data_IF_131687238998
#
_entry.id   IF_131687238998
#
_cell.length_a   1.000
_cell.length_b   1.000
_cell.length_c   1.000
_cell.angle_alpha   90.00
_cell.angle_beta   90.00
_cell.angle_gamma   90.00
#
_symmetry.space_group_name_H-M   'P 1'
#
loop_
_entity.id
_entity.type
_entity.pdbx_description
1 polymer ?
#
# COMPACT_ATOMS: atom_id res chain seq x y z
N UNK A 1 10.53 -7.16 -3.13
CA UNK A 1 10.79 -5.62 -3.67
C UNK A 1 11.09 -4.68 -2.38
N UNK A 2 11.83 -3.68 -3.24
CA UNK A 2 12.41 -2.98 -2.37
C UNK A 2 11.34 -2.02 -1.40
N UNK A 3 10.99 -1.75 -0.30
CA UNK A 3 9.92 -0.37 -0.46
C UNK A 3 11.01 0.89 0.24
N UNK A 4 10.82 2.27 -0.74
CA UNK A 4 12.26 3.08 -0.67
C UNK A 4 12.13 3.78 0.28
N UNK A 5 11.36 4.25 1.54
CA UNK A 5 11.57 4.22 2.78
C UNK A 5 10.60 3.73 3.77
N UNK A 6 10.74 3.40 4.98
CA UNK A 6 9.88 2.76 5.76
C UNK A 6 9.28 3.59 6.49
N UNK A 7 9.41 4.61 6.82
CA UNK A 7 9.06 5.90 7.62
C UNK A 7 7.71 5.90 7.13
N UNK A 8 7.25 5.85 6.31
CA UNK A 8 5.16 5.78 6.28
C UNK A 8 4.83 4.58 7.10
N UNK A 9 5.22 3.34 7.49
CA UNK A 9 5.14 2.47 7.99
C UNK A 9 5.70 2.39 9.67
N UNK A 10 6.45 2.95 9.63
CA UNK A 10 6.62 3.56 11.08
C UNK A 10 5.75 4.03 11.59
N UNK A 11 5.20 5.32 11.20
CA UNK A 11 4.66 6.21 11.43
C UNK A 11 2.98 5.57 11.51
N UNK A 12 2.95 4.79 10.67
CA UNK A 12 1.46 4.04 10.64
C UNK A 12 1.02 3.19 12.32
N UNK A 13 2.18 2.57 12.33
CA UNK A 13 3.13 1.58 13.84
C UNK A 13 2.39 2.18 14.75
N UNK A 14 2.65 4.05 14.62
CA UNK A 14 2.58 4.41 15.85
C UNK A 14 1.46 5.07 16.11
N UNK A 15 1.09 5.24 15.04
CA UNK A 15 -0.72 6.04 14.84
C UNK A 15 -1.44 4.81 15.19
N UNK A 16 -1.15 3.38 14.42
CA UNK A 16 -2.53 2.30 14.86
C UNK A 16 -1.87 1.35 15.02
N UNK A 17 -1.33 1.36 16.82
CA UNK A 17 -0.96 -0.08 17.66
C UNK A 17 -1.70 -0.84 17.07
N UNK A 18 -2.71 -1.13 17.45
CA UNK A 18 -3.63 -2.20 17.02
C UNK A 18 -3.18 -2.91 15.81
N UNK A 19 -2.58 -2.35 14.60
CA UNK A 19 -2.26 -2.94 13.71
C UNK A 19 -0.92 -3.23 12.92
N UNK A 20 -0.10 -2.85 14.12
CA UNK A 20 1.27 -3.18 14.29
C UNK A 20 1.78 -4.56 13.50
N UNK A 21 1.11 -5.53 14.34
CA UNK A 21 1.63 -6.69 13.67
C UNK A 21 1.08 -7.26 11.77
N UNK A 22 -0.09 -6.57 11.74
CA UNK A 22 -0.40 -6.27 10.23
C UNK A 22 0.55 -5.52 9.40
N UNK A 23 0.98 -4.68 10.02
CA UNK A 23 1.62 -4.00 9.16
C UNK A 23 3.20 -4.30 8.90
N UNK A 24 3.71 -4.73 10.05
CA UNK A 24 5.25 -5.59 9.89
C UNK A 24 4.95 -6.85 8.92
N UNK A 25 3.66 -7.31 8.98
CA UNK A 25 3.77 -8.72 8.25
C UNK A 25 3.55 -8.12 7.09
N UNK A 26 3.34 -7.25 6.34
CA UNK A 26 3.24 -6.53 5.20
C UNK A 26 4.39 -6.13 4.73
N UNK A 27 4.98 -5.27 5.47
CA UNK A 27 6.63 -4.79 4.83
C UNK A 27 7.29 -6.26 4.96
N UNK A 28 7.18 -7.05 5.44
CA UNK A 28 8.10 -8.12 5.72
C UNK A 28 7.85 -8.80 4.33
N UNK A 29 6.84 -9.24 3.81
CA UNK A 29 6.05 -9.54 2.14
C UNK A 29 7.28 -9.03 1.62
N UNK A 30 6.61 -7.49 1.46
CA UNK A 30 6.86 -6.82 0.59
C UNK A 30 8.44 -6.86 0.19
N UNK A 31 9.42 -6.22 1.25
CA UNK A 31 10.90 -6.64 1.19
C UNK A 31 11.27 -7.99 1.23
N UNK A 32 10.75 -9.23 1.48
CA UNK A 32 11.59 -10.67 1.11
C UNK A 32 10.95 -11.41 -0.35
N UNK A 33 10.06 -10.79 -0.55
CA UNK A 33 9.98 -11.09 -1.92
C UNK A 33 10.11 -10.18 -3.23
N UNK A 34 10.31 -11.07 -4.18
CA UNK A 34 9.78 -10.59 -5.70
C UNK A 34 8.86 -10.86 -6.25
N UNK A 35 7.99 -9.48 -6.89
CA UNK A 35 7.01 -10.06 -7.83
C UNK A 35 7.21 -9.76 -9.27
N UNK A 36 7.14 -10.26 -9.88
CA UNK A 36 7.17 -10.22 -11.48
C UNK A 36 5.84 -8.95 -12.01
N UNK A 37 4.92 -9.06 -11.28
CA UNK A 37 3.55 -8.97 -11.85
C UNK A 37 2.55 -8.09 -10.66
N UNK A 38 1.43 -7.50 -10.88
CA UNK A 38 0.86 -7.79 -10.11
C UNK A 38 -0.25 -8.81 -10.11
N UNK A 39 -0.06 -9.59 -10.67
CA UNK A 39 -1.05 -10.97 -10.58
C UNK A 39 -0.17 -11.44 -9.61
N UNK A 40 0.82 -11.71 -9.61
CA UNK A 40 1.85 -12.71 -8.48
C UNK A 40 1.96 -12.06 -7.39
N UNK A 41 1.93 -10.83 -7.25
CA UNK A 41 1.66 -10.50 -5.91
C UNK A 41 0.20 -10.29 -5.57
N UNK A 42 -0.53 -10.17 -5.87
CA UNK A 42 -2.25 -10.70 -5.53
C UNK A 42 -2.64 -12.21 -5.27
N UNK A 43 -1.22 -12.49 -5.99
CA UNK A 43 -1.55 -14.16 -5.32
C UNK A 43 -1.20 -14.37 -3.55
N UNK A 44 -0.55 -13.56 -2.90
CA UNK A 44 0.51 -13.22 -1.65
C UNK A 44 -0.64 -11.97 -0.68
N UNK A 45 -1.31 -11.31 -1.86
CA UNK A 45 -2.49 -9.82 -1.32
C UNK A 45 -3.36 -10.03 -1.89
N UNK A 46 -4.10 -11.05 -1.39
CA UNK A 46 -5.70 -10.78 -2.12
C UNK A 46 -6.32 -9.79 -1.89
N UNK A 47 -6.04 -8.58 -1.36
CA UNK A 47 -6.71 -7.30 -1.16
C UNK A 47 -6.15 -6.22 -2.78
N UNK A 48 -4.94 -6.71 -3.09
CA UNK A 48 -4.53 -5.62 -4.12
C UNK A 48 -5.34 -5.20 -5.30
N UNK A 49 -5.43 -4.07 -5.86
CA UNK A 49 -6.36 -3.43 -6.53
C UNK A 49 -5.62 -2.34 -6.93
N UNK A 50 -6.20 -1.79 -8.27
CA UNK A 50 -5.63 -1.10 -8.88
C UNK A 50 -6.13 0.30 -8.44
N UNK A 51 -5.42 1.44 -7.82
CA UNK A 51 -5.90 2.68 -7.64
C UNK A 51 -6.08 3.32 -8.84
N UNK A 52 -7.34 3.19 -9.62
CA UNK A 52 -7.23 4.01 -10.66
C UNK A 52 -7.23 5.96 -10.99
N UNK A 53 -6.95 6.50 -9.62
CA UNK A 53 -6.89 7.92 -10.74
C UNK A 53 -5.39 8.28 -10.61
N UNK A 54 -4.75 6.84 -10.37
CA UNK A 54 -3.08 7.52 -10.77
C UNK A 54 -2.51 6.37 -10.88
N UNK A 55 -1.24 6.49 -12.39
CA UNK A 55 -0.70 5.45 -13.29
C UNK A 55 -0.16 4.89 -12.32
N UNK A 56 0.31 3.59 -12.11
CA UNK A 56 0.99 2.28 -11.47
C UNK A 56 0.67 2.57 -9.97
N UNK A 57 -0.26 3.34 -9.50
CA UNK A 57 -0.91 3.35 -7.89
C UNK A 57 -1.38 2.41 -7.79
N UNK A 58 -1.34 1.57 -6.63
CA UNK A 58 -2.17 0.00 -6.09
C UNK A 58 -2.39 0.32 -4.46
N UNK A 59 -3.54 -0.19 -3.86
CA UNK A 59 -4.20 -0.25 -3.00
C UNK A 59 -4.20 -1.80 -2.46
N UNK A 60 -4.14 -1.62 -1.03
CA UNK A 60 -3.88 -3.02 -0.12
C UNK A 60 -4.39 -2.78 1.13
N UNK A 61 -5.46 -3.51 1.16
CA UNK A 61 -5.82 -3.35 2.71
C UNK A 61 -5.34 -4.20 3.63
N UNK A 62 -5.15 -3.59 5.02
CA UNK A 62 -4.33 -3.86 6.07
C UNK A 62 -5.17 -4.06 6.99
N UNK A 63 -4.99 -5.07 8.04
CA UNK A 63 -5.50 -5.80 9.46
C UNK A 63 -6.82 -5.75 8.87
N UNK A 64 -7.61 -6.63 7.54
CA UNK A 64 -8.90 -6.30 7.27
C UNK A 64 -9.08 -4.93 6.76
N UNK A 65 -10.27 -4.54 7.17
CA UNK A 65 -10.62 -3.45 6.16
C UNK A 65 -10.22 -2.38 7.39
N UNK A 66 -9.44 -2.13 8.11
CA UNK A 66 -8.64 -1.26 8.98
C UNK A 66 -8.16 0.29 8.78
N UNK A 67 -7.00 -0.56 7.66
CA UNK A 67 -6.19 0.63 7.22
C UNK A 67 -5.77 -0.03 5.52
N UNK A 68 -6.16 1.17 4.95
CA UNK A 68 -5.55 1.16 3.69
C UNK A 68 -3.53 1.89 3.18
N UNK A 69 -3.45 0.99 2.30
CA UNK A 69 -1.73 1.51 2.17
C UNK A 69 -2.26 1.82 0.72
N UNK A 70 -1.58 2.47 0.19
CA UNK A 70 -0.97 3.13 -1.05
C UNK A 70 -0.45 3.44 -1.64
N UNK A 71 0.48 2.70 -2.77
CA UNK A 71 1.32 2.58 -3.03
C UNK A 71 1.83 2.61 -4.38
N UNK A 72 2.76 3.65 -5.08
CA UNK A 72 3.25 3.63 -6.44
C UNK A 72 3.79 1.94 -6.39
N UNK A 73 3.87 1.28 -7.62
CA UNK A 73 4.98 0.33 -7.26
C UNK A 73 5.54 0.00 -8.98
N UNK A 74 6.72 -0.61 -8.94
CA UNK A 74 7.56 -0.53 -10.14
C UNK A 74 7.76 -2.10 -10.30
N UNK A 75 7.02 -2.81 -11.20
CA UNK A 75 7.68 -4.61 -10.82
C UNK A 75 8.89 -4.63 -11.58
N UNK A 76 8.77 -3.72 -12.50
CA UNK A 76 10.38 -4.04 -13.12
C UNK A 76 11.12 -4.37 -12.26
N UNK A 77 11.62 -2.42 -11.94
CA UNK A 77 12.66 -2.14 -11.02
C UNK A 77 12.73 -2.71 -9.67
N UNK A 78 11.26 -3.38 -9.08
CA UNK A 78 11.06 -4.14 -7.83
C UNK A 78 11.31 -3.03 -7.00
N UNK A 79 10.69 -1.97 -7.09
CA UNK A 79 10.43 -0.90 -6.22
C UNK A 79 8.95 -0.05 -5.70
N UNK A 80 8.86 -0.29 -4.51
CA UNK A 80 7.44 0.62 -3.92
C UNK A 80 7.97 1.54 -3.18
N UNK A 81 6.90 2.83 -3.67
CA UNK A 81 7.11 4.14 -2.97
C UNK A 81 5.36 4.38 -2.29
N UNK A 82 5.49 4.33 -0.79
CA UNK A 82 4.42 3.75 0.02
C UNK A 82 3.85 5.70 -0.50
N UNK A 83 2.64 6.09 -0.39
CA UNK A 83 2.23 7.35 -0.62
C UNK A 83 1.32 7.35 0.83
N UNK A 84 0.49 6.88 1.01
CA UNK A 84 -0.59 6.92 2.18
C UNK A 84 -0.70 5.84 2.85
N UNK A 85 -0.45 5.41 4.46
CA UNK A 85 -1.38 4.77 4.76
C UNK A 85 -2.48 4.92 5.75
N UNK A 86 -3.84 4.54 5.69
CA UNK A 86 -4.27 5.74 6.14
C UNK A 86 -5.69 5.12 7.02
N UNK A 87 -6.97 5.49 7.60
CA UNK A 87 -8.25 4.95 7.68
C UNK A 87 -8.62 4.42 6.41
N UNK A 88 -10.21 4.11 6.53
CA UNK A 88 -10.93 3.63 5.68
C UNK A 88 -11.65 4.87 5.70
N UNK A 89 -12.45 5.62 6.64
CA UNK A 89 -12.70 7.30 6.99
C UNK A 89 -11.44 8.62 5.83
N UNK A 90 -10.30 8.05 5.57
CA UNK A 90 -9.38 8.81 5.08
C UNK A 90 -8.91 8.47 3.88
N UNK A 91 -9.04 7.25 3.24
CA UNK A 91 -8.77 6.95 2.09
C UNK A 91 -10.07 7.30 1.10
N UNK A 92 -11.25 7.31 2.13
CA UNK A 92 -12.25 7.54 1.00
C UNK A 92 -12.32 9.58 0.90
N UNK A 93 -11.49 10.05 1.74
CA UNK A 93 -11.47 11.57 1.71
C UNK A 93 -10.16 11.84 0.51
N UNK A 94 -9.03 10.79 0.44
CA UNK A 94 -8.28 10.69 -0.35
C UNK A 94 -8.50 10.22 -1.90
N UNK A 95 -9.54 9.36 -2.17
CA UNK A 95 -10.45 8.83 -2.97
C UNK A 95 -11.07 10.42 -3.71
N UNK A 96 -11.73 11.13 -3.39
CA UNK A 96 -12.19 12.22 -3.86
C UNK A 96 -11.91 13.40 -4.28
N UNK A 97 -10.66 13.44 -3.25
CA UNK A 97 -9.41 14.44 -3.97
C UNK A 97 -8.55 13.93 -4.88
N UNK A 98 -8.01 12.65 -5.58
CA UNK A 98 -7.13 12.46 -6.49
C UNK A 98 -8.45 12.01 -7.59
N UNK A 99 -9.41 11.82 -7.67
CA UNK A 99 -10.46 11.88 -8.54
C UNK A 99 -10.99 13.03 -9.29
N UNK A 100 -10.28 14.39 -8.11
CA UNK A 100 -10.87 15.85 -8.63
C UNK A 100 -9.51 16.50 -8.84
N UNK A 101 -8.55 15.99 -8.70
CA UNK A 101 -7.29 16.51 -9.18
C UNK A 101 -6.13 15.43 -9.91
N UNK A 102 -6.83 14.85 -10.79
CA UNK A 102 -5.79 13.87 -11.94
C UNK A 102 -4.93 14.68 -12.75
N UNK A 103 -3.77 13.39 -13.10
CA UNK A 103 -2.51 13.95 -14.11
C UNK A 103 -3.14 14.65 -15.00
#
# INVERSE_FOLDING_TARGET
>A
VHVISRKPFNEAIASFPGCAIALVDLLNVLEKKTFSDPQEMKSYLPSLDNFKYRKKWWVVDVAGNSLRLIAFMDFRLQKVFVKHIVSHAEYDRLTKYYRSHTE
#
